data_IF_672852097394
#
_entry.id   IF_672852097394
#
_cell.length_a   1.000
_cell.length_b   1.000
_cell.length_c   1.000
_cell.angle_alpha   90.00
_cell.angle_beta   90.00
_cell.angle_gamma   90.00
#
_symmetry.space_group_name_H-M   'P 1'
#
loop_
_entity.id
_entity.type
_entity.pdbx_description
1 polymer ?
#
# COMPACT_ATOMS: atom_id res chain seq x y z
N UNK A 1 -61.40 -17.49 -18.21
CA UNK A 1 -60.34 -16.87 -18.75
C UNK A 1 -59.02 -16.19 -18.14
N UNK A 2 -59.74 -15.48 -16.43
CA UNK A 2 -59.01 -14.89 -15.79
C UNK A 2 -57.84 -15.55 -14.94
N UNK A 3 -58.01 -17.08 -14.60
CA UNK A 3 -57.06 -17.61 -14.50
C UNK A 3 -55.80 -17.92 -15.11
N UNK A 4 -55.93 -18.05 -16.52
CA UNK A 4 -55.03 -18.14 -17.40
C UNK A 4 -53.78 -17.04 -17.56
N UNK A 5 -54.44 -15.88 -17.40
CA UNK A 5 -54.22 -14.69 -17.60
C UNK A 5 -53.03 -14.21 -15.97
N UNK A 6 -53.24 -14.64 -15.18
CA UNK A 6 -53.01 -14.36 -14.17
C UNK A 6 -51.45 -15.50 -13.90
N UNK A 7 -51.70 -16.49 -14.41
CA UNK A 7 -50.84 -17.59 -14.18
C UNK A 7 -49.74 -16.78 -15.35
N UNK A 8 -49.90 -16.51 -16.70
CA UNK A 8 -49.15 -15.86 -17.41
C UNK A 8 -48.64 -14.82 -16.87
N UNK A 9 -49.09 -13.83 -15.93
CA UNK A 9 -48.52 -12.57 -15.64
C UNK A 9 -47.61 -13.04 -14.00
N UNK A 10 -48.06 -14.10 -13.46
CA UNK A 10 -47.11 -14.72 -12.33
C UNK A 10 -45.60 -15.56 -12.79
N UNK A 11 -45.42 -16.42 -14.45
CA UNK A 11 -44.07 -16.94 -14.89
C UNK A 11 -43.50 -15.52 -15.35
N UNK A 12 -43.87 -14.60 -16.11
CA UNK A 12 -43.14 -13.47 -16.34
C UNK A 12 -42.94 -12.77 -15.33
N UNK A 13 -43.26 -12.37 -14.30
CA UNK A 13 -42.76 -12.08 -12.86
C UNK A 13 -42.08 -12.62 -12.42
N UNK A 14 -42.01 -13.90 -12.18
CA UNK A 14 -41.00 -14.73 -12.12
C UNK A 14 -39.89 -14.63 -12.86
N UNK A 15 -39.94 -15.00 -14.42
CA UNK A 15 -38.91 -14.83 -15.19
C UNK A 15 -38.31 -14.05 -14.97
N UNK A 16 -38.42 -12.48 -14.72
CA UNK A 16 -38.12 -11.26 -14.78
C UNK A 16 -37.01 -11.02 -13.29
N UNK A 17 -37.81 -11.72 -12.62
CA UNK A 17 -37.17 -11.62 -10.93
C UNK A 17 -35.89 -12.39 -11.23
N UNK A 18 -35.66 -13.72 -11.67
CA UNK A 18 -34.63 -14.38 -11.76
C UNK A 18 -33.57 -14.13 -13.27
N UNK A 19 -34.24 -13.33 -13.91
CA UNK A 19 -32.82 -12.46 -14.82
C UNK A 19 -32.39 -11.77 -14.03
N UNK A 20 -32.78 -10.71 -13.17
CA UNK A 20 -32.02 -9.63 -12.57
C UNK A 20 -30.62 -10.48 -11.73
N UNK A 21 -31.12 -11.87 -10.97
CA UNK A 21 -29.93 -12.42 -10.28
C UNK A 21 -28.77 -12.78 -11.32
N UNK A 22 -29.20 -13.45 -13.01
CA UNK A 22 -28.22 -13.52 -13.82
C UNK A 22 -27.27 -12.13 -14.02
N UNK A 23 -28.19 -11.30 -14.09
CA UNK A 23 -27.22 -9.84 -14.42
C UNK A 23 -26.41 -9.32 -13.40
N UNK A 24 -27.07 -9.58 -12.22
CA UNK A 24 -26.35 -9.35 -11.12
C UNK A 24 -24.70 -10.42 -10.67
N UNK A 25 -25.16 -11.32 -10.64
CA UNK A 25 -23.90 -12.18 -10.98
C UNK A 25 -22.80 -11.55 -11.82
N UNK A 26 -23.44 -11.93 -13.00
CA UNK A 26 -22.31 -11.38 -14.39
C UNK A 26 -21.95 -10.30 -14.25
N UNK A 27 -22.61 -9.27 -13.39
CA UNK A 27 -22.22 -7.74 -12.75
C UNK A 27 -20.79 -7.83 -11.66
N UNK A 28 -21.49 -8.88 -11.03
CA UNK A 28 -20.13 -8.87 -10.18
C UNK A 28 -18.83 -9.43 -10.42
N UNK A 29 -18.84 -10.13 -11.25
CA UNK A 29 -17.73 -11.21 -11.97
C UNK A 29 -17.21 -9.94 -12.87
N UNK A 30 -17.95 -9.40 -13.54
CA UNK A 30 -17.22 -8.48 -14.81
C UNK A 30 -16.37 -7.56 -14.06
N UNK A 31 -17.23 -7.00 -12.77
CA UNK A 31 -16.55 -5.86 -12.32
C UNK A 31 -15.23 -6.55 -11.95
N UNK A 32 -15.38 -7.83 -11.06
CA UNK A 32 -13.87 -8.02 -10.49
C UNK A 32 -12.94 -8.43 -11.58
N UNK A 33 -13.27 -8.68 -12.91
CA UNK A 33 -11.96 -9.13 -13.85
C UNK A 33 -11.65 -7.36 -14.36
N UNK A 34 -12.84 -6.42 -14.61
CA UNK A 34 -12.13 -4.56 -14.43
C UNK A 34 -11.41 -4.28 -13.26
N UNK A 35 -11.27 -4.19 -12.17
CA UNK A 35 -10.63 -4.10 -11.54
C UNK A 35 -9.39 -5.12 -11.09
N UNK A 36 -9.29 -5.95 -11.99
CA UNK A 36 -8.04 -6.70 -12.11
C UNK A 36 -7.26 -6.11 -13.47
N UNK A 37 -7.74 -6.18 -14.42
CA UNK A 37 -7.26 -5.27 -15.77
C UNK A 37 -6.48 -4.27 -15.26
N UNK A 38 -7.56 -3.13 -14.57
CA UNK A 38 -6.95 -1.81 -13.98
C UNK A 38 -5.78 -1.95 -12.93
N UNK A 39 -5.91 -2.88 -12.08
CA UNK A 39 -4.44 -2.93 -11.22
C UNK A 39 -3.38 -3.70 -12.04
N UNK A 40 -4.25 -4.52 -12.75
CA UNK A 40 -2.38 -4.52 -14.23
C UNK A 40 -1.89 -3.75 -14.87
N UNK A 41 -2.83 -2.61 -15.22
CA UNK A 41 -2.41 -1.69 -15.67
C UNK A 41 -1.79 -0.26 -14.94
N UNK A 42 -2.43 -0.66 -13.72
CA UNK A 42 -1.33 0.34 -12.59
C UNK A 42 -0.41 -0.37 -12.06
N UNK A 43 -0.27 -1.10 -12.07
CA UNK A 43 0.94 -2.22 -12.02
C UNK A 43 2.34 -2.01 -12.83
N UNK A 44 1.97 -1.84 -13.94
CA UNK A 44 3.19 -1.43 -14.98
C UNK A 44 3.67 0.20 -15.13
N UNK A 45 2.55 1.00 -13.97
CA UNK A 45 2.70 2.33 -14.05
C UNK A 45 3.36 2.84 -12.52
N UNK A 46 3.01 1.91 -11.70
CA UNK A 46 3.76 1.58 -10.11
C UNK A 46 4.66 1.20 -10.03
N UNK A 47 5.58 0.14 -10.96
CA UNK A 47 6.60 -0.48 -10.68
C UNK A 47 7.71 0.99 -10.64
N UNK A 48 7.25 1.78 -11.12
CA UNK A 48 8.66 2.91 -11.50
C UNK A 48 8.18 3.82 -9.29
N UNK A 49 7.03 3.96 -8.98
CA UNK A 49 6.36 4.41 -7.50
C UNK A 49 7.43 2.77 -6.59
N UNK A 50 7.29 1.70 -7.06
CA UNK A 50 7.43 0.29 -6.24
C UNK A 50 8.82 0.83 -5.96
N UNK A 51 9.72 1.04 -7.10
CA UNK A 51 11.15 1.51 -6.86
C UNK A 51 11.46 2.42 -5.82
N UNK A 52 11.03 3.53 -6.04
CA UNK A 52 11.18 4.69 -5.29
C UNK A 52 10.64 4.48 -3.47
N UNK A 53 9.82 3.66 -3.28
CA UNK A 53 9.43 3.70 -2.29
C UNK A 53 10.27 2.55 -1.16
N UNK A 54 11.15 1.18 -2.39
CA UNK A 54 12.33 0.30 -2.00
C UNK A 54 13.48 1.19 -2.01
N UNK A 55 13.67 1.92 -2.49
CA UNK A 55 14.47 2.95 -1.94
C UNK A 55 14.68 3.89 -0.84
N UNK A 56 13.36 4.25 -0.52
CA UNK A 56 13.07 4.87 0.67
C UNK A 56 13.29 3.98 2.55
N UNK A 57 12.52 2.98 1.91
CA UNK A 57 12.90 1.66 2.95
C UNK A 57 14.13 1.37 3.22
N UNK A 58 15.16 1.35 2.13
CA UNK A 58 16.55 0.73 2.60
C UNK A 58 17.41 1.92 3.27
N UNK A 59 17.14 3.36 2.29
CA UNK A 59 17.94 4.19 3.95
C UNK A 59 17.03 4.60 5.05
N UNK A 60 15.51 4.04 5.47
CA UNK A 60 15.25 4.32 6.62
C UNK A 60 16.32 3.34 7.53
N UNK A 61 16.06 1.97 7.07
CA UNK A 61 16.49 0.72 7.39
C UNK A 61 18.27 0.60 8.40
N UNK A 62 18.84 1.54 6.89
CA UNK A 62 20.19 1.99 7.66
C UNK A 62 20.62 3.07 8.65
N UNK A 63 19.72 3.99 8.30
CA UNK A 63 18.99 5.21 9.66
C UNK A 63 18.86 4.18 10.85
N UNK A 64 17.89 3.57 11.01
CA UNK A 64 17.35 2.86 12.11
C UNK A 64 18.24 1.58 12.74
N UNK A 65 19.65 1.05 11.63
CA UNK A 65 20.77 0.08 11.98
C UNK A 65 21.89 1.34 12.80
N UNK A 66 21.93 2.67 12.53
CA UNK A 66 22.73 3.55 13.10
C UNK A 66 22.07 3.87 14.55
N UNK A 67 20.77 4.07 14.77
CA UNK A 67 20.45 4.47 16.22
C UNK A 67 20.61 3.18 16.89
N UNK A 68 20.17 1.93 16.42
CA UNK A 68 20.69 0.73 17.31
C UNK A 68 22.00 0.65 17.70
N UNK A 69 22.64 1.19 17.15
CA UNK A 69 24.42 1.05 17.19
C UNK A 69 24.57 2.20 18.05
N UNK A 70 24.02 3.15 18.20
CA UNK A 70 24.04 4.11 19.28
C UNK A 70 25.17 5.10 18.85
N UNK A 71 25.09 5.25 16.93
CA UNK A 71 26.01 6.26 16.27
C UNK A 71 25.25 6.82 16.52
N UNK A 72 25.77 8.66 16.68
CA UNK A 72 25.49 9.67 16.43
C UNK A 72 25.03 10.39 15.37
N UNK A 73 25.07 9.87 14.29
CA UNK A 73 24.38 10.16 12.81
C UNK A 73 23.33 9.08 12.68
N UNK A 74 22.67 8.33 13.98
CA UNK A 74 21.31 7.90 13.90
C UNK A 74 20.62 8.75 14.34
N UNK A 75 20.46 9.96 15.13
CA UNK A 75 19.74 10.77 15.77
C UNK A 75 20.24 12.35 14.53
N UNK A 76 21.56 12.88 14.72
CA UNK A 76 21.73 14.11 13.42
C UNK A 76 21.36 13.77 11.78
N UNK A 77 21.70 12.26 11.37
CA UNK A 77 21.81 12.41 10.01
C UNK A 77 23.38 12.23 10.00
N UNK A 78 24.11 11.83 8.83
CA UNK A 78 25.31 12.03 8.35
C UNK A 78 26.18 13.43 8.65
N UNK A 79 25.31 14.01 7.75
CA UNK A 79 25.66 15.93 7.76
C UNK A 79 25.81 16.47 9.31
N UNK A 80 24.80 16.02 10.22
CA UNK A 80 24.85 16.73 11.86
C UNK A 80 25.74 16.34 12.21
N UNK A 81 25.86 14.85 11.83
CA UNK A 81 27.40 14.08 12.95
C UNK A 81 28.12 14.45 12.29
N UNK A 82 28.64 14.92 11.49
CA UNK A 82 30.11 15.94 11.11
C UNK A 82 30.24 17.27 11.64
N UNK A 83 29.17 17.91 11.52
CA UNK A 83 28.65 19.42 11.90
C UNK A 83 29.04 19.41 13.84
N UNK A 84 28.22 18.54 14.40
CA UNK A 84 28.45 18.30 16.05
C UNK A 84 29.72 17.81 16.10
N UNK A 85 30.45 17.21 15.03
CA UNK A 85 32.19 16.91 15.45
C UNK A 85 32.85 17.80 15.26
N UNK A 86 32.67 18.96 14.58
CA UNK A 86 33.17 19.94 14.10
C UNK A 86 33.24 21.15 15.25
N UNK A 87 31.88 20.98 16.05
CA UNK A 87 31.56 22.01 16.75
C UNK A 87 31.84 21.95 18.29
N UNK A 88 32.04 20.46 18.42
CA UNK A 88 32.25 20.13 20.04
C UNK A 88 33.79 19.02 20.02
N UNK A 89 35.02 19.52 19.23
CA UNK A 89 35.83 18.21 19.61
C UNK A 89 36.08 17.47 20.70
N UNK A 90 35.67 18.55 22.01
CA UNK A 90 36.42 17.78 23.50
C UNK A 90 35.68 16.88 23.95
N UNK A 91 34.01 16.33 24.21
CA UNK A 91 33.30 15.75 24.41
C UNK A 91 34.31 13.79 23.64
N UNK A 92 34.47 13.73 23.04
CA UNK A 92 35.29 12.19 22.54
C UNK A 92 36.27 12.27 23.68
N UNK A 93 36.97 13.01 24.11
CA UNK A 93 38.25 12.65 25.17
C UNK A 93 37.55 12.11 26.53
N UNK A 94 36.25 12.96 27.14
CA UNK A 94 35.54 12.53 28.30
C UNK A 94 34.89 11.17 28.16
N UNK A 95 34.43 10.77 27.19
CA UNK A 95 33.83 9.44 26.63
C UNK A 95 34.93 8.00 26.65
N UNK A 96 36.36 8.28 26.22
CA UNK A 96 37.63 7.80 26.33
C UNK A 96 38.01 7.51 27.59
N UNK A 97 37.47 8.34 29.08
CA UNK A 97 38.40 8.35 30.27
C UNK A 97 37.32 7.23 30.88
N UNK A 98 36.31 7.62 30.74
CA UNK A 98 35.00 6.71 31.58
C UNK A 98 34.57 5.01 30.86
N UNK A 99 35.29 4.84 29.92
CA UNK A 99 34.93 3.18 28.88
C UNK A 99 36.30 2.62 29.83
#
# INVERSE_FOLDING_TARGET
MWGALFAVFLIAVIVIKFFWWIIGAAAMIGLFHIARLIARWYSERSAAYARYWAGLAARADQQHKWVLRGDDRGIYGSEGAELMHRLFPAQNQIRRRTG
#
